data_IF_575171680550
#
_entry.id   IF_575171680550
#
_cell.length_a   1.000
_cell.length_b   1.000
_cell.length_c   1.000
_cell.angle_alpha   90.00
_cell.angle_beta   90.00
_cell.angle_gamma   90.00
#
_symmetry.space_group_name_H-M   'P 1'
#
loop_
_entity.id
_entity.type
_entity.pdbx_description
1 polymer ?
#
# COMPACT_ATOMS: atom_id res chain seq x y z
N UNK A 1 -12.90 -43.77 20.48
CA UNK A 1 -13.23 -41.85 20.71
C UNK A 1 -12.37 -41.35 19.72
N UNK A 2 -12.58 -40.64 18.95
CA UNK A 2 -11.85 -39.78 17.70
C UNK A 2 -12.68 -38.33 18.13
N UNK A 3 -11.69 -37.73 18.49
CA UNK A 3 -11.59 -36.49 19.24
C UNK A 3 -11.79 -35.61 17.17
N UNK A 4 -12.73 -34.93 17.30
CA UNK A 4 -12.77 -34.58 15.79
C UNK A 4 -12.65 -32.93 16.43
N UNK A 5 -11.34 -32.25 15.59
CA UNK A 5 -10.82 -31.27 15.42
C UNK A 5 -11.59 -30.07 14.97
N UNK A 6 -12.37 -29.35 15.26
CA UNK A 6 -13.03 -28.45 14.84
C UNK A 6 -12.29 -26.99 13.82
N UNK A 7 -12.18 -27.42 12.78
CA UNK A 7 -12.14 -26.48 12.15
C UNK A 7 -12.61 -25.04 12.28
N UNK A 8 -11.70 -24.17 13.33
CA UNK A 8 -12.18 -22.72 12.86
C UNK A 8 -12.29 -22.42 11.60
N UNK A 9 -13.33 -21.80 10.85
CA UNK A 9 -13.50 -21.35 9.59
C UNK A 9 -13.84 -19.38 10.19
N UNK A 10 -12.29 -18.89 9.73
CA UNK A 10 -12.82 -17.61 9.66
C UNK A 10 -13.85 -16.93 9.31
N UNK A 11 -13.67 -15.75 10.17
CA UNK A 11 -15.29 -14.80 10.00
C UNK A 11 -15.57 -14.81 8.01
N UNK A 12 -16.24 -15.29 7.75
CA UNK A 12 -17.11 -15.61 6.37
C UNK A 12 -17.37 -14.16 5.72
N UNK A 13 -17.58 -13.26 6.60
CA UNK A 13 -17.79 -11.51 6.06
C UNK A 13 -16.62 -10.61 6.39
N UNK A 14 -16.00 -10.24 5.75
CA UNK A 14 -15.67 -8.70 6.15
C UNK A 14 -16.04 -7.44 6.05
N UNK A 15 -17.32 -7.35 7.37
CA UNK A 15 -18.36 -5.99 7.11
C UNK A 15 -16.98 -5.19 7.29
N UNK A 16 -17.29 -3.71 5.71
CA UNK A 16 -16.47 -2.61 5.50
C UNK A 16 -17.63 -1.49 6.11
N UNK A 17 -17.65 -1.40 7.19
CA UNK A 17 -18.08 -0.02 7.67
C UNK A 17 -17.70 0.89 6.19
N UNK A 18 -18.66 1.65 5.88
CA UNK A 18 -18.12 2.99 4.94
C UNK A 18 -19.19 3.77 5.73
N UNK A 19 -18.42 4.90 6.38
CA UNK A 19 -18.67 5.67 6.61
C UNK A 19 -19.83 6.59 6.14
N UNK A 20 -20.99 6.18 5.52
CA UNK A 20 -21.76 6.98 4.58
C UNK A 20 -22.74 8.27 5.64
N UNK A 21 -22.05 9.28 6.31
CA UNK A 21 -23.40 10.36 6.32
C UNK A 21 -24.05 10.17 5.45
N UNK A 22 -25.24 10.05 6.29
CA UNK A 22 -26.65 9.99 5.94
C UNK A 22 -27.16 11.26 4.96
N UNK A 23 -27.37 10.86 3.86
CA UNK A 23 -29.10 10.89 2.98
C UNK A 23 -29.59 10.30 2.24
N UNK A 24 -29.25 8.97 2.02
CA UNK A 24 -30.16 8.61 0.45
C UNK A 24 -29.41 6.90 0.86
N UNK A 25 -30.91 6.42 0.85
CA UNK A 25 -31.22 4.84 1.30
C UNK A 25 -30.78 4.38 -0.19
N UNK A 26 -29.63 4.20 -0.74
CA UNK A 26 -28.93 3.42 -1.83
C UNK A 26 -29.51 2.03 -1.06
N UNK A 27 -30.30 1.10 -1.16
CA UNK A 27 -30.88 0.04 -1.14
C UNK A 27 -30.01 -1.12 -2.42
N UNK A 28 -28.33 -1.02 -2.39
CA UNK A 28 -27.70 -2.48 -3.13
C UNK A 28 -28.22 -3.36 -2.86
N UNK A 29 -28.78 -4.39 -4.08
CA UNK A 29 -29.04 -5.65 -3.84
C UNK A 29 -27.62 -6.59 -3.67
N UNK A 30 -27.56 -7.59 -2.95
CA UNK A 30 -26.75 -8.51 -2.35
C UNK A 30 -25.93 -8.75 -3.55
N UNK A 31 -26.31 -8.64 -4.98
CA UNK A 31 -25.77 -9.06 -5.72
C UNK A 31 -24.90 -8.11 -6.59
N UNK A 32 -25.44 -6.95 -6.64
CA UNK A 32 -24.72 -5.43 -7.11
C UNK A 32 -23.48 -5.13 -6.16
N UNK A 33 -23.95 -5.59 -4.72
CA UNK A 33 -22.53 -5.66 -3.45
C UNK A 33 -21.48 -6.51 -3.99
N UNK A 34 -21.99 -7.71 -4.52
CA UNK A 34 -21.07 -9.00 -5.08
C UNK A 34 -20.25 -8.54 -6.31
N UNK A 35 -21.49 -8.18 -7.31
CA UNK A 35 -20.70 -7.71 -8.07
C UNK A 35 -19.37 -6.62 -8.21
N UNK A 36 -19.24 -5.64 -7.09
CA UNK A 36 -18.25 -4.39 -7.15
C UNK A 36 -17.14 -5.05 -6.23
N UNK A 37 -17.54 -6.32 -5.44
CA UNK A 37 -16.77 -6.83 -4.40
C UNK A 37 -15.87 -7.80 -4.95
N UNK A 38 -16.07 -8.34 -6.37
CA UNK A 38 -15.46 -9.30 -7.77
C UNK A 38 -15.00 -8.71 -8.47
N UNK A 39 -14.92 -6.79 -8.49
CA UNK A 39 -14.11 -6.25 -9.81
C UNK A 39 -12.45 -6.98 -9.46
N UNK A 40 -12.17 -7.40 -10.27
CA UNK A 40 -10.64 -7.07 -10.42
C UNK A 40 -9.87 -5.48 -10.17
N UNK A 41 -9.10 -5.26 -9.50
CA UNK A 41 -8.52 -4.35 -8.60
C UNK A 41 -7.86 -3.80 -9.50
N UNK A 42 -7.35 -4.82 -10.68
CA UNK A 42 -6.23 -4.44 -11.81
C UNK A 42 -6.58 -4.07 -13.11
N UNK A 43 -7.78 -4.13 -12.99
CA UNK A 43 -8.73 -4.45 -14.23
C UNK A 43 -8.95 -2.71 -14.64
N UNK A 44 -8.48 -2.60 -15.66
CA UNK A 44 -8.09 -1.38 -16.36
C UNK A 44 -6.70 -0.57 -15.85
N UNK A 45 -5.79 -0.68 -15.38
CA UNK A 45 -4.74 -0.60 -14.79
C UNK A 45 -3.80 -0.88 -15.79
N UNK A 46 -2.89 0.03 -16.00
CA UNK A 46 -1.82 0.00 -17.00
C UNK A 46 -0.53 -0.24 -16.30
N UNK A 47 -0.06 -0.56 -15.49
CA UNK A 47 1.20 -0.95 -14.70
C UNK A 47 2.34 -1.16 -15.81
N UNK A 48 3.58 -0.47 -15.82
CA UNK A 48 4.75 -0.96 -16.10
C UNK A 48 5.04 -2.56 -15.65
N UNK A 49 5.83 -3.44 -15.94
CA UNK A 49 6.11 -4.90 -15.31
C UNK A 49 6.79 -4.85 -13.94
N UNK A 50 7.59 -4.10 -13.83
CA UNK A 50 8.03 -4.03 -12.34
C UNK A 50 7.22 -3.75 -11.56
N UNK A 51 6.46 -2.76 -11.52
CA UNK A 51 4.63 -2.52 -10.80
C UNK A 51 4.26 -4.22 -10.45
N UNK A 52 3.50 -4.94 -11.61
CA UNK A 52 3.52 -5.89 -11.92
C UNK A 52 4.41 -7.01 -11.19
N UNK A 53 5.51 -7.46 -10.77
CA UNK A 53 6.34 -8.25 -10.00
C UNK A 53 6.23 -7.83 -8.80
N UNK A 54 6.41 -6.45 -8.16
CA UNK A 54 6.03 -6.16 -6.84
C UNK A 54 4.45 -6.74 -6.47
N UNK A 55 3.37 -6.45 -7.42
CA UNK A 55 2.59 -6.85 -7.07
C UNK A 55 2.31 -8.31 -6.52
N UNK A 56 2.86 -9.20 -7.37
CA UNK A 56 3.16 -10.46 -7.12
C UNK A 56 4.28 -10.72 -6.06
N UNK A 57 5.31 -10.55 -6.18
CA UNK A 57 5.83 -10.46 -4.62
C UNK A 57 5.38 -10.07 -3.73
N UNK A 58 4.45 -9.26 -3.48
CA UNK A 58 3.46 -8.60 -1.93
C UNK A 58 2.88 -9.95 -2.11
N UNK A 59 1.50 -10.66 -2.62
CA UNK A 59 0.89 -11.84 -2.89
C UNK A 59 1.63 -12.92 -2.79
N UNK A 60 2.58 -13.32 -2.72
CA UNK A 60 3.54 -14.26 -2.54
C UNK A 60 3.88 -14.11 -1.09
N UNK A 61 4.39 -13.03 -0.54
CA UNK A 61 4.33 -12.82 1.02
C UNK A 61 3.52 -13.08 1.68
N UNK A 62 1.94 -12.27 0.94
CA UNK A 62 1.09 -12.97 1.69
C UNK A 62 0.50 -14.05 1.94
N UNK A 63 0.63 -14.84 0.99
CA UNK A 63 0.35 -16.18 1.05
C UNK A 63 1.52 -17.04 1.89
N UNK A 64 2.32 -16.70 2.30
CA UNK A 64 3.33 -17.68 3.23
C UNK A 64 3.75 -17.26 4.15
N UNK A 65 1.64 -16.79 4.95
CA UNK A 65 1.84 -16.53 6.25
C UNK A 65 2.30 -17.34 6.91
N UNK A 66 1.82 -18.63 7.02
CA UNK A 66 2.38 -20.00 7.74
C UNK A 66 3.71 -20.12 7.88
N UNK A 67 4.66 -19.95 6.39
CA UNK A 67 5.66 -20.36 6.79
C UNK A 67 6.62 -19.56 7.42
N UNK A 68 6.06 -18.00 7.44
CA UNK A 68 7.12 -17.35 8.29
C UNK A 68 6.60 -17.59 9.95
N UNK A 69 5.35 -18.25 10.39
CA UNK A 69 5.25 -18.25 11.56
C UNK A 69 5.47 -19.55 12.09
N UNK A 70 6.17 -20.67 10.89
CA UNK A 70 6.83 -21.52 11.26
C UNK A 70 8.28 -21.69 11.31
N UNK A 71 9.09 -20.27 11.14
CA UNK A 71 10.02 -20.22 11.52
C UNK A 71 10.01 -18.79 11.87
N UNK A 72 9.47 -18.79 12.99
CA UNK A 72 9.45 -17.72 14.04
C UNK A 72 10.09 -16.19 13.37
N UNK A 73 9.77 -16.19 12.17
CA UNK A 73 9.80 -14.73 11.20
C UNK A 73 9.23 -13.75 11.63
N UNK A 74 9.00 -12.71 11.85
CA UNK A 74 7.68 -11.85 11.59
C UNK A 74 7.05 -11.50 10.31
N UNK A 75 5.94 -11.58 10.50
CA UNK A 75 5.35 -11.36 8.87
C UNK A 75 5.02 -9.95 8.69
N UNK A 76 5.73 -9.60 7.92
CA UNK A 76 5.39 -8.34 7.30
C UNK A 76 6.74 -8.00 6.54
N UNK A 77 6.08 -6.69 5.71
CA UNK A 77 6.83 -6.51 4.43
C UNK A 77 6.85 -5.16 4.57
N UNK A 78 7.66 -4.56 4.08
CA UNK A 78 8.10 -2.83 3.77
C UNK A 78 8.30 -2.43 2.03
N UNK A 79 7.21 -1.70 2.10
CA UNK A 79 7.81 -1.89 0.42
C UNK A 79 7.89 0.04 0.40
N UNK A 80 8.95 0.85 -0.55
CA UNK A 80 8.85 1.97 -0.86
C UNK A 80 8.31 1.99 -2.40
N UNK A 81 7.55 3.05 -2.65
CA UNK A 81 7.45 3.85 -3.93
C UNK A 81 8.26 5.45 -4.17
N UNK A 82 8.81 5.87 -5.03
CA UNK A 82 9.31 7.05 -4.93
C UNK A 82 9.19 7.30 -7.00
N UNK A 83 9.08 8.46 -7.04
CA UNK A 83 9.12 9.04 -8.18
C UNK A 83 8.48 10.35 -8.40
N UNK A 84 7.88 11.22 -9.56
CA UNK A 84 7.40 12.24 -9.43
C UNK A 84 5.76 12.18 -9.81
N UNK A 85 5.05 13.33 -8.50
CA UNK A 85 3.86 13.19 -8.54
C UNK A 85 3.02 12.98 -9.40
N UNK A 86 1.99 12.56 -9.15
CA UNK A 86 0.92 12.02 -10.75
C UNK A 86 0.91 10.74 -11.07
N UNK A 87 2.19 10.28 -10.56
CA UNK A 87 2.53 8.52 -11.38
C UNK A 87 1.72 7.19 -10.48
N UNK A 88 0.86 7.54 -9.68
CA UNK A 88 0.02 6.85 -9.11
C UNK A 88 0.20 6.04 -7.91
N UNK A 89 1.50 6.41 -7.17
CA UNK A 89 1.97 5.69 -5.57
C UNK A 89 0.90 5.41 -5.21
N UNK A 90 0.42 6.07 -4.05
CA UNK A 90 -1.27 6.25 -3.18
C UNK A 90 -1.91 5.19 -3.61
N UNK A 91 -2.32 5.52 -5.83
CA UNK A 91 -3.45 4.42 -6.18
C UNK A 91 -2.90 3.02 -5.80
N UNK A 92 -1.74 2.51 -6.00
CA UNK A 92 -1.09 1.47 -6.13
C UNK A 92 -1.60 1.05 -4.38
N UNK A 93 -1.38 1.48 -3.49
CA UNK A 93 -1.57 0.96 -1.76
C UNK A 93 -2.69 0.92 -2.28
N UNK A 94 -3.73 1.69 -2.67
CA UNK A 94 -5.47 0.95 -2.87
C UNK A 94 -5.49 -0.41 -3.59
N UNK A 95 -4.64 -0.14 -4.53
CA UNK A 95 -4.88 -1.45 -5.21
C UNK A 95 -4.28 -2.48 -4.84
N UNK A 96 -3.38 -2.61 -3.71
CA UNK A 96 -2.91 -4.07 -3.36
C UNK A 96 -3.37 -4.03 -2.24
N UNK A 97 -4.24 -3.66 -1.61
CA UNK A 97 -5.06 -3.69 -0.65
C UNK A 97 -6.23 -4.29 -0.80
N UNK A 98 -7.11 -3.85 -1.75
CA UNK A 98 -8.18 -4.20 -2.54
C UNK A 98 -7.40 -5.69 -3.03
N UNK A 99 -6.50 -6.09 -3.83
CA UNK A 99 -5.93 -7.55 -4.55
C UNK A 99 -6.01 -8.48 -3.21
N UNK A 100 -5.33 -7.91 -2.19
CA UNK A 100 -5.01 -8.81 -0.82
C UNK A 100 -6.28 -9.02 -0.20
N UNK A 101 -7.42 -8.39 -0.22
CA UNK A 101 -8.30 -8.09 0.45
C UNK A 101 -8.79 -7.83 1.81
N UNK A 102 -7.57 -6.75 2.19
CA UNK A 102 -7.26 -6.38 4.02
C UNK A 102 -7.34 -4.64 3.60
N UNK A 103 -8.09 -4.64 4.96
CA UNK A 103 -8.19 -3.08 5.34
C UNK A 103 -6.76 -1.78 4.91
N UNK A 104 -6.76 -1.17 4.47
CA UNK A 104 -5.71 -0.13 4.39
C UNK A 104 -5.73 1.07 5.29
N UNK A 105 -4.88 1.25 6.25
CA UNK A 105 -5.22 2.34 7.02
C UNK A 105 -3.79 3.58 5.91
N UNK A 106 -4.27 4.57 6.18
CA UNK A 106 -3.32 5.98 5.94
C UNK A 106 -3.65 6.83 7.14
N UNK A 107 -1.90 6.93 7.59
CA UNK A 107 -1.53 8.13 7.95
C UNK A 107 -0.82 8.97 8.00
N UNK A 108 -1.65 10.41 8.15
CA UNK A 108 -1.46 11.35 7.96
C UNK A 108 -0.31 12.65 8.76
N UNK A 109 1.24 11.66 8.47
CA UNK A 109 2.13 11.73 9.55
C UNK A 109 2.42 13.50 9.59
N UNK A 110 2.12 14.36 9.14
CA UNK A 110 2.31 15.98 9.15
C UNK A 110 1.41 16.11 10.45
N UNK A 111 -0.13 15.47 10.58
CA UNK A 111 -0.67 16.25 11.61
C UNK A 111 -0.78 15.45 13.05
N UNK A 112 -0.05 14.16 12.91
CA UNK A 112 0.67 13.25 14.02
C UNK A 112 1.07 13.88 15.09
N UNK A 113 0.84 13.53 16.23
CA UNK A 113 2.34 13.97 17.45
C UNK A 113 2.74 11.84 17.66
N UNK A 114 3.63 12.23 18.73
CA UNK A 114 4.21 11.02 18.61
C UNK A 114 3.13 10.25 19.67
N UNK A 115 2.40 10.43 20.80
CA UNK A 115 1.90 9.72 21.17
C UNK A 115 0.74 9.09 20.18
N UNK A 116 -0.47 10.15 19.22
CA UNK A 116 -1.16 9.37 18.37
C UNK A 116 -0.82 8.87 17.78
N UNK A 117 0.32 8.91 17.04
CA UNK A 117 1.45 8.04 16.36
C UNK A 117 1.21 6.48 16.47
N UNK A 118 1.96 6.54 17.88
CA UNK A 118 1.64 4.94 18.76
C UNK A 118 0.36 4.50 19.16
N UNK A 119 -0.89 5.29 19.53
CA UNK A 119 -2.08 4.99 19.55
C UNK A 119 -2.95 4.21 18.64
N UNK A 120 -2.94 4.87 17.73
CA UNK A 120 -2.92 4.36 16.20
C UNK A 120 -2.59 2.87 15.68
N UNK A 121 -0.94 3.33 15.70
CA UNK A 121 -0.50 2.03 15.33
C UNK A 121 -0.91 0.81 16.14
N UNK A 122 -0.75 1.12 17.44
CA UNK A 122 -1.44 -0.19 18.42
C UNK A 122 -2.57 -0.24 17.83
N UNK A 123 -3.77 0.50 17.67
CA UNK A 123 -5.03 0.28 17.23
C UNK A 123 -5.42 -1.10 16.27
N UNK A 124 -4.22 -1.13 15.20
CA UNK A 124 -4.28 -1.67 13.93
C UNK A 124 -4.58 -3.14 14.08
N UNK A 125 -5.74 -3.38 13.08
CA UNK A 125 -6.12 -4.59 13.00
C UNK A 125 -5.22 -5.28 11.77
N UNK A 126 -4.83 -6.58 12.22
CA UNK A 126 -3.77 -7.05 11.12
C UNK A 126 -4.67 -8.67 10.83
N UNK A 127 -4.64 -8.92 9.66
CA UNK A 127 -3.70 -8.22 8.91
C UNK A 127 -3.86 -6.73 8.01
N UNK A 128 -3.21 -6.73 7.68
CA UNK A 128 -3.71 -4.87 7.37
C UNK A 128 -2.76 -4.53 6.30
N UNK A 129 -2.95 -3.60 5.54
CA UNK A 129 -1.79 -2.37 4.79
C UNK A 129 -1.90 -0.75 5.19
N UNK A 130 -0.35 -0.17 5.70
CA UNK A 130 -0.54 0.59 6.30
C UNK A 130 0.25 1.83 5.09
N UNK A 131 -0.43 3.08 4.52
CA UNK A 131 0.45 3.66 3.73
C UNK A 131 0.54 4.81 4.42
N UNK A 132 2.10 5.63 3.93
CA UNK A 132 2.53 6.65 4.57
C UNK A 132 2.61 7.73 3.32
N UNK A 133 1.99 8.74 3.29
CA UNK A 133 2.08 9.45 1.48
C UNK A 133 2.71 10.68 1.97
N UNK A 134 3.44 10.95 0.49
CA UNK A 134 4.32 12.22 1.12
C UNK A 134 5.31 12.16 1.81
N UNK A 135 5.93 11.03 2.30
CA UNK A 135 6.96 10.84 3.32
C UNK A 135 8.01 12.32 3.60
N UNK A 136 8.52 12.59 2.23
CA UNK A 136 9.33 13.62 2.34
C UNK A 136 8.53 15.48 2.20
N UNK A 137 7.49 15.25 2.88
CA UNK A 137 7.12 16.82 2.94
C UNK A 137 7.21 16.63 4.57
N UNK A 138 7.24 15.41 5.13
CA UNK A 138 7.71 15.68 6.82
C UNK A 138 8.95 15.59 7.13
N UNK A 139 9.63 14.84 6.74
CA UNK A 139 10.67 14.50 7.12
C UNK A 139 11.68 14.67 5.82
N UNK A 140 12.94 15.27 6.03
CA UNK A 140 14.00 15.40 5.74
C UNK A 140 15.26 14.78 5.96
N UNK A 141 15.82 13.50 5.68
CA UNK A 141 16.42 12.50 6.75
C UNK A 141 15.63 12.29 8.05
N UNK A 142 16.59 12.71 9.23
CA UNK A 142 16.00 12.36 10.87
C UNK A 142 14.71 13.31 10.94
N UNK A 143 14.86 14.93 10.34
CA UNK A 143 13.91 15.87 10.92
C UNK A 143 13.26 16.38 10.67
N UNK A 144 12.19 16.90 11.25
CA UNK A 144 11.29 16.68 10.46
C UNK A 144 10.60 18.24 10.50
N UNK A 145 10.33 18.88 9.15
CA UNK A 145 10.46 19.68 8.61
C UNK A 145 8.35 20.50 8.67
N UNK A 146 8.09 20.09 9.32
CA UNK A 146 6.24 20.17 9.57
C UNK A 146 7.01 21.40 10.42
N UNK A 147 5.77 22.70 11.05
CA UNK A 147 5.98 23.71 11.41
C UNK A 147 5.65 23.28 13.18
N UNK A 148 5.10 22.01 13.31
CA UNK A 148 4.74 21.82 14.58
C UNK A 148 5.76 20.48 15.19
N UNK A 149 6.36 20.30 14.10
CA UNK A 149 7.45 19.15 14.51
C UNK A 149 6.97 18.22 15.48
N UNK A 150 5.79 17.86 16.30
CA UNK A 150 4.96 16.82 16.75
C UNK A 150 5.45 15.84 16.65
N UNK A 151 5.91 15.06 15.56
CA UNK A 151 6.14 13.75 15.14
C UNK A 151 7.51 13.69 15.02
N UNK A 152 8.26 12.76 16.03
CA UNK A 152 9.55 12.71 15.51
C UNK A 152 10.15 11.37 14.69
N UNK A 153 10.98 11.25 13.66
CA UNK A 153 11.51 9.78 13.25
C UNK A 153 11.58 8.81 13.55
N UNK A 154 12.25 8.93 14.79
CA UNK A 154 12.25 7.43 15.45
C UNK A 154 11.41 7.31 16.23
N UNK A 155 10.18 7.57 16.40
CA UNK A 155 8.74 7.13 16.73
C UNK A 155 8.19 6.33 15.42
N UNK A 156 8.05 7.01 14.08
CA UNK A 156 8.23 6.41 13.28
C UNK A 156 8.81 5.08 13.17
N UNK A 157 10.02 5.12 13.12
CA UNK A 157 11.05 3.81 13.23
C UNK A 157 10.51 3.15 14.32
N UNK A 158 9.94 3.26 15.31
CA UNK A 158 9.81 2.01 16.33
C UNK A 158 8.58 1.75 16.07
N UNK A 159 7.84 2.49 15.38
CA UNK A 159 6.47 1.71 15.14
C UNK A 159 6.62 0.27 13.47
N UNK A 160 7.22 1.14 12.63
CA UNK A 160 8.05 0.26 11.66
C UNK A 160 9.22 -0.92 11.99
N UNK A 161 9.92 -0.97 12.93
CA UNK A 161 10.83 -1.89 13.75
C UNK A 161 11.23 -2.17 15.06
N UNK A 162 10.01 -1.41 16.03
CA UNK A 162 10.48 -1.86 17.42
C UNK A 162 9.72 -3.53 18.07
N UNK A 163 10.32 -3.88 19.04
CA UNK A 163 10.51 -5.31 19.71
C UNK A 163 8.70 -5.43 19.51
N UNK A 164 7.90 -4.31 19.72
CA UNK A 164 6.07 -4.76 19.79
C UNK A 164 5.85 -5.14 17.88
N UNK A 165 6.64 -4.85 17.61
CA UNK A 165 6.53 -5.15 15.69
C UNK A 165 5.48 -6.29 16.23
N UNK A 166 4.09 -5.89 15.13
CA UNK A 166 3.13 -6.84 14.97
C UNK A 166 3.23 -7.40 13.67
N UNK A 167 2.52 -8.98 13.45
CA UNK A 167 2.86 -9.89 12.68
C UNK A 167 1.59 -9.19 12.06
N UNK A 168 1.62 -9.39 10.44
CA UNK A 168 0.67 -8.91 9.35
C UNK A 168 0.40 -7.79 8.64
N UNK A 169 1.14 -6.83 9.03
CA UNK A 169 1.90 -5.31 8.32
C UNK A 169 1.83 -5.63 6.94
N UNK A 170 1.66 -4.94 5.73
CA UNK A 170 2.37 -4.48 4.57
C UNK A 170 2.43 -3.00 5.20
N UNK A 171 3.67 -2.54 5.21
CA UNK A 171 4.09 -1.09 4.97
C UNK A 171 4.05 -0.39 3.57
N UNK A 172 3.67 0.78 3.14
CA UNK A 172 4.13 1.19 1.88
C UNK A 172 3.91 2.46 2.13
N UNK A 173 5.20 2.66 1.60
CA UNK A 173 5.94 4.36 1.75
C UNK A 173 5.99 5.02 0.88
N UNK A 174 4.71 6.18 0.40
CA UNK A 174 5.40 6.87 -0.76
C UNK A 174 5.88 8.22 -0.60
N UNK A 175 6.88 8.21 -1.75
CA UNK A 175 7.19 9.45 -1.51
C UNK A 175 7.82 10.24 -3.08
N UNK A 176 8.50 11.36 -3.24
CA UNK A 176 8.54 12.03 -4.48
C UNK A 176 9.97 12.26 -4.60
N UNK A 177 11.06 12.33 -3.23
CA UNK A 177 11.98 12.44 -3.48
C UNK A 177 12.72 11.67 -2.51
N UNK A 178 13.09 10.44 -3.06
CA UNK A 178 14.27 8.91 -2.83
C UNK A 178 14.95 9.92 -2.10
N UNK A 179 15.74 11.37 -2.37
CA UNK A 179 17.11 11.60 -1.60
C UNK A 179 16.78 12.45 -0.41
N UNK A 180 15.90 12.22 0.09
CA UNK A 180 15.48 12.81 1.13
C UNK A 180 15.01 12.04 2.11
N UNK A 181 15.06 10.40 1.82
CA UNK A 181 14.96 9.68 3.17
C UNK A 181 15.84 9.01 3.53
N UNK A 182 16.33 8.88 4.71
CA UNK A 182 16.99 8.45 6.08
C UNK A 182 17.45 6.96 5.42
N UNK A 183 18.38 6.84 5.60
CA UNK A 183 18.88 5.45 5.10
C UNK A 183 18.51 4.28 6.37
N UNK A 184 18.14 4.56 7.32
CA UNK A 184 17.57 4.00 8.75
C UNK A 184 16.21 2.99 8.19
N UNK A 185 15.47 3.52 7.08
CA UNK A 185 14.06 3.16 6.69
C UNK A 185 14.39 2.27 6.07
N UNK A 186 15.59 1.63 4.99
CA UNK A 186 16.23 0.56 4.59
C UNK A 186 16.30 1.19 2.95
N UNK A 187 18.18 0.96 2.87
CA UNK A 187 18.55 0.81 1.49
C UNK A 187 18.74 -0.31 0.65
N UNK A 188 18.46 -0.36 -0.40
CA UNK A 188 19.22 -1.58 -1.41
C UNK A 188 20.50 -1.50 -1.45
N UNK A 189 21.37 -2.47 -1.44
CA UNK A 189 22.61 -2.40 -1.28
C UNK A 189 23.05 -2.35 -2.72
N UNK A 190 24.44 -2.32 -2.83
CA UNK A 190 24.98 -2.95 -4.45
C UNK A 190 24.70 -4.04 -5.04
N UNK A 191 24.28 -4.84 -4.51
CA UNK A 191 23.55 -6.27 -5.08
C UNK A 191 21.79 -6.26 -4.82
N UNK A 192 21.17 -5.55 -4.57
CA UNK A 192 19.71 -4.86 -4.66
C UNK A 192 19.18 -5.91 -3.65
N UNK A 193 19.93 -5.83 -2.49
CA UNK A 193 19.44 -6.40 -1.15
C UNK A 193 18.89 -5.69 -0.53
N UNK A 194 17.56 -5.75 0.39
CA UNK A 194 17.35 -4.90 1.72
C UNK A 194 18.56 -4.61 2.69
N UNK A 195 19.16 -3.56 3.17
CA UNK A 195 20.75 -3.77 3.95
C UNK A 195 19.81 -3.45 5.59
N UNK A 196 18.59 -3.11 5.78
CA UNK A 196 17.62 -3.89 6.82
C UNK A 196 16.82 -4.44 6.93
N UNK A 197 16.79 -5.84 6.45
CA UNK A 197 15.58 -6.76 6.88
C UNK A 197 14.47 -6.32 7.61
N UNK A 198 13.24 -6.12 7.13
CA UNK A 198 12.07 -6.33 8.47
C UNK A 198 11.15 -4.99 8.51
N UNK A 199 12.47 -3.73 7.54
CA UNK A 199 12.07 -2.03 7.43
C UNK A 199 11.32 -2.08 5.68
N UNK A 200 11.95 -1.66 4.98
CA UNK A 200 11.17 -1.30 3.25
C UNK A 200 12.38 -2.60 3.22
N UNK A 201 12.18 -3.85 2.39
CA UNK A 201 12.56 -4.58 1.83
C UNK A 201 12.28 -4.61 0.07
N UNK A 202 11.57 -3.15 -0.35
CA UNK A 202 11.37 -3.61 -1.58
C UNK A 202 11.17 -2.11 -1.93
N UNK A 203 12.58 -1.32 -2.79
CA UNK A 203 12.03 -0.37 -3.74
C UNK A 203 11.46 0.00 -5.19
N UNK A 204 10.74 0.75 -5.48
CA UNK A 204 9.96 1.07 -6.51
C UNK A 204 10.52 2.43 -7.00
N UNK A 205 10.79 2.68 -8.73
CA UNK A 205 10.98 3.56 -8.95
C UNK A 205 9.31 3.67 -9.86
N UNK A 206 8.66 4.69 -9.56
CA UNK A 206 7.27 4.73 -10.30
C UNK A 206 7.73 6.37 -11.26
N UNK A 207 7.73 6.49 -12.67
CA UNK A 207 8.30 7.09 -13.09
C UNK A 207 6.46 7.49 -14.46
N UNK A 208 7.07 8.33 -15.14
CA UNK A 208 5.87 8.49 -16.09
C UNK A 208 5.76 7.95 -17.24
N UNK A 209 4.07 7.71 -17.32
CA UNK A 209 3.88 6.34 -18.09
C UNK A 209 4.08 6.71 -18.95
N UNK A 210 4.91 5.53 -19.79
CA UNK A 210 4.93 4.97 -21.05
C UNK A 210 3.79 5.12 -22.08
N UNK A 211 4.33 4.80 -23.52
CA UNK A 211 3.36 5.14 -24.77
C UNK A 211 2.73 4.22 -24.57
N UNK A 212 2.81 2.27 -24.25
CA UNK A 212 2.33 1.54 -24.02
C UNK A 212 0.77 1.62 -22.62
N UNK A 213 1.70 2.29 -21.94
CA UNK A 213 0.59 2.52 -20.72
C UNK A 213 -0.64 3.82 -21.26
N UNK A 214 0.41 4.97 -21.89
CA UNK A 214 -1.13 5.51 -22.14
C UNK A 214 -2.05 5.15 -23.13
N UNK A 215 -1.64 4.69 -24.04
CA UNK A 215 -2.54 4.05 -25.31
C UNK A 215 -3.40 3.04 -24.41
N UNK A 216 -3.00 2.56 -23.43
CA UNK A 216 -4.00 1.47 -22.60
C UNK A 216 -5.01 1.80 -22.02
N UNK A 217 -4.44 3.24 -20.90
CA UNK A 217 -5.40 4.13 -20.36
C UNK A 217 -6.63 5.09 -21.44
N UNK A 218 -5.71 5.52 -22.82
CA UNK A 218 -7.02 6.34 -23.40
C UNK A 218 -7.72 5.55 -24.11
N UNK A 219 -7.16 4.10 -24.49
CA UNK A 219 -8.32 3.13 -24.99
C UNK A 219 -8.89 2.87 -24.13
N UNK A 220 -9.17 2.66 -22.71
CA UNK A 220 -9.73 2.25 -21.92
C UNK A 220 -11.11 3.34 -21.35
N UNK A 221 -10.24 4.55 -21.16
CA UNK A 221 -11.42 5.49 -21.08
C UNK A 221 -12.04 6.05 -22.37
N UNK A 222 -11.35 5.83 -23.56
CA UNK A 222 -11.61 6.96 -24.86
C UNK A 222 -12.38 5.71 -25.69
N UNK A 223 -12.93 4.98 -25.09
CA UNK A 223 -13.79 3.35 -25.81
C UNK A 223 -14.73 3.90 -27.29
N UNK A 224 -15.44 4.78 -26.46
CA UNK A 224 -16.55 5.60 -27.49
C UNK A 224 -15.85 6.24 -28.81
N UNK A 225 -14.68 7.08 -28.46
CA UNK A 225 -13.58 7.75 -29.88
C UNK A 225 -12.67 7.24 -29.71
N UNK A 226 -12.52 6.36 -30.46
CA UNK A 226 -10.96 5.58 -30.82
C UNK A 226 -9.92 6.43 -31.60
N UNK A 227 -10.96 7.58 -32.55
CA UNK A 227 -10.03 8.72 -33.56
C UNK A 227 -9.05 9.53 -32.08
N UNK A 228 -9.95 9.80 -30.91
CA UNK A 228 -8.64 10.50 -30.34
C UNK A 228 -7.62 10.19 -29.39
N UNK A 229 -7.61 8.64 -29.74
CA UNK A 229 -6.07 8.29 -28.88
C UNK A 229 -5.30 8.29 -29.33
N UNK A 230 -4.97 8.17 -30.83
CA UNK A 230 -3.37 8.57 -31.54
C UNK A 230 -2.78 10.08 -31.41
N UNK A 231 -4.37 10.62 -30.96
CA UNK A 231 -3.92 12.61 -30.60
C UNK A 231 -3.02 12.48 -29.33
N UNK A 232 -3.61 12.09 -27.97
CA UNK A 232 -3.50 11.90 -26.80
C UNK A 232 -2.04 10.96 -26.67
N UNK A 233 -1.94 9.86 -27.46
CA UNK A 233 -0.83 9.24 -27.23
C UNK A 233 0.61 9.79 -27.68
N UNK A 234 0.21 10.76 -28.82
CA UNK A 234 1.13 11.38 -29.74
C UNK A 234 1.52 12.54 -28.80
N UNK A 235 0.74 13.48 -28.12
CA UNK A 235 1.10 14.56 -27.49
C UNK A 235 1.45 14.88 -25.80
N UNK A 236 1.46 12.77 -25.52
CA UNK A 236 2.40 12.71 -24.35
C UNK A 236 1.20 12.63 -23.00
N UNK A 237 0.10 12.83 -23.33
CA UNK A 237 -0.72 13.03 -22.24
C UNK A 237 -1.49 11.57 -21.25
#
# INVERSE_FOLDING_TARGET
ATSGRDIDEGPTSVQYEIDIEADRSLTMTADEINAMLNIDPLKGLYYQQDVLDLIADIQNWYDKRRWYEDHAIPWRMGVMTHGPGGTGKSSLSSVIAKTLKIPLYQFHLGTLTNVEMMEEWESLRTPCAVSFDDFDTVFHGRESVTEHKSLTFDTVLNCLSGISSRSGILVMLNTNLIEHIDEALGRLDEKGRPTRPGRISRILYMGPTDEGQRRGIATHVLDFKPELIEELVAKGV
#
